data_IF_732441253408
#
_entry.id   IF_732441253408
#
_cell.length_a   1.000
_cell.length_b   1.000
_cell.length_c   1.000
_cell.angle_alpha   90.00
_cell.angle_beta   90.00
_cell.angle_gamma   90.00
#
_symmetry.space_group_name_H-M   'P 1'
#
loop_
_entity.id
_entity.type
_entity.pdbx_description
1 polymer ?
#
# COMPACT_ATOMS: atom_id res chain seq x y z
N UNK A 1 35.26 -18.00 -6.97
CA UNK A 1 33.89 -17.51 -7.71
C UNK A 1 33.06 -18.44 -6.93
N UNK A 2 31.86 -17.82 -6.90
CA UNK A 2 30.35 -18.38 -6.75
C UNK A 2 29.80 -19.59 -7.94
N UNK A 3 29.77 -20.54 -7.41
CA UNK A 3 28.89 -22.03 -8.20
C UNK A 3 27.88 -21.60 -8.67
N UNK A 4 26.63 -21.24 -8.02
CA UNK A 4 25.28 -20.78 -8.16
C UNK A 4 25.06 -19.64 -7.67
N UNK A 5 24.19 -18.96 -7.95
CA UNK A 5 22.98 -18.11 -7.48
C UNK A 5 22.23 -18.08 -7.91
N UNK A 6 21.00 -18.04 -6.07
CA UNK A 6 19.86 -18.08 -6.66
C UNK A 6 19.43 -16.72 -5.99
N UNK A 7 18.63 -15.93 -7.08
CA UNK A 7 18.16 -14.58 -6.58
C UNK A 7 16.15 -14.90 -5.84
N UNK A 8 16.10 -14.77 -4.30
CA UNK A 8 15.12 -14.65 -3.89
C UNK A 8 14.47 -13.39 -3.20
N UNK A 9 15.24 -11.97 -3.97
CA UNK A 9 15.02 -10.71 -3.18
C UNK A 9 13.71 -10.47 -3.25
N UNK A 10 12.85 -10.78 -4.02
CA UNK A 10 10.95 -10.56 -4.16
C UNK A 10 11.52 -8.93 -5.12
N UNK A 11 10.20 -8.51 -4.52
CA UNK A 11 9.89 -7.15 -5.12
C UNK A 11 9.21 -6.15 -4.03
N UNK A 12 9.12 -6.76 -2.56
CA UNK A 12 8.37 -6.33 -1.25
C UNK A 12 9.12 -4.57 -0.87
N UNK A 13 10.15 -4.41 -1.23
CA UNK A 13 11.08 -3.31 -1.33
C UNK A 13 10.50 -1.97 -2.57
N UNK A 14 10.22 -2.41 -3.26
CA UNK A 14 9.90 -1.80 -4.77
C UNK A 14 8.27 -1.82 -5.58
N UNK A 15 7.87 -1.09 -4.37
CA UNK A 15 6.35 -1.14 -5.53
C UNK A 15 5.96 -0.85 -6.57
N UNK A 16 5.46 -1.34 -7.68
CA UNK A 16 5.14 -0.76 -9.15
C UNK A 16 4.25 0.68 -8.54
N UNK A 17 4.46 2.05 -9.07
CA UNK A 17 4.02 3.22 -9.13
C UNK A 17 2.33 3.16 -9.20
N UNK A 18 1.72 4.27 -9.03
CA UNK A 18 0.51 4.18 -9.06
C UNK A 18 0.07 4.74 -10.33
N UNK A 19 0.81 5.07 -11.24
CA UNK A 19 0.69 5.43 -13.33
C UNK A 19 0.84 4.55 -14.08
N UNK A 20 0.47 4.94 -14.97
CA UNK A 20 0.62 4.15 -15.86
C UNK A 20 1.83 3.80 -16.75
N UNK A 21 2.21 2.73 -17.35
CA UNK A 21 3.41 1.52 -18.02
C UNK A 21 4.61 2.31 -17.23
N UNK A 22 4.46 1.75 -15.85
CA UNK A 22 5.39 1.67 -14.64
C UNK A 22 6.27 3.21 -14.50
N UNK A 23 5.42 4.30 -15.03
CA UNK A 23 5.87 5.42 -14.59
C UNK A 23 4.93 6.22 -13.46
N UNK A 24 5.17 6.54 -12.35
CA UNK A 24 4.42 7.38 -11.07
C UNK A 24 3.34 8.46 -11.46
N UNK A 25 2.05 8.41 -11.29
CA UNK A 25 1.57 9.46 -11.35
C UNK A 25 1.93 11.01 -10.77
N UNK A 26 1.30 11.88 -11.67
CA UNK A 26 1.21 13.24 -11.43
C UNK A 26 1.16 13.75 -9.78
N UNK A 27 2.49 13.96 -9.27
CA UNK A 27 2.36 14.42 -7.74
C UNK A 27 2.34 13.49 -6.85
N UNK A 28 2.56 12.22 -7.64
CA UNK A 28 3.02 10.73 -6.28
C UNK A 28 4.10 11.11 -5.37
N UNK A 29 5.27 11.29 -5.83
CA UNK A 29 6.62 11.85 -5.64
C UNK A 29 6.13 13.01 -4.13
N UNK A 30 5.79 14.10 -4.68
CA UNK A 30 5.53 15.31 -3.97
C UNK A 30 4.49 14.65 -2.72
N UNK A 31 3.51 13.63 -3.04
CA UNK A 31 2.76 13.41 -1.95
C UNK A 31 3.26 12.34 -1.09
N UNK A 32 4.45 11.48 -0.84
CA UNK A 32 4.90 10.48 -0.44
C UNK A 32 4.65 9.95 0.59
N UNK A 33 4.47 11.39 1.79
CA UNK A 33 3.95 11.07 2.91
C UNK A 33 2.60 10.61 3.41
N UNK A 34 1.76 10.72 2.41
CA UNK A 34 0.08 10.60 2.25
C UNK A 34 0.03 9.52 1.30
N UNK A 35 0.70 8.83 0.66
CA UNK A 35 0.58 7.92 -0.19
C UNK A 35 1.30 6.31 0.61
N UNK A 36 0.43 5.32 0.58
CA UNK A 36 1.11 4.10 1.30
C UNK A 36 0.84 3.01 -0.15
N UNK A 37 2.12 1.55 -0.23
CA UNK A 37 1.48 1.25 -1.28
C UNK A 37 0.97 -0.20 -0.49
N UNK A 38 1.01 -0.17 0.74
CA UNK A 38 0.92 -1.53 1.50
C UNK A 38 -0.35 -1.31 2.09
N UNK A 39 -0.73 -2.67 2.07
CA UNK A 39 -2.45 -2.90 2.76
C UNK A 39 -2.29 -2.23 4.33
N UNK A 40 -2.55 -1.70 4.85
CA UNK A 40 -2.64 -0.96 6.34
C UNK A 40 -2.91 -1.95 7.45
N UNK A 41 -2.13 -2.10 8.72
CA UNK A 41 -2.46 -3.29 10.04
C UNK A 41 -2.78 -2.36 10.63
N UNK A 42 -4.50 -2.29 10.97
CA UNK A 42 -5.26 -1.43 11.48
C UNK A 42 -5.08 -2.12 13.28
N UNK A 43 -4.01 -3.43 13.62
CA UNK A 43 -3.45 -3.99 14.69
C UNK A 43 -2.39 -2.59 15.41
N UNK A 44 -1.91 -2.23 14.65
CA UNK A 44 -1.20 -0.91 15.14
C UNK A 44 -1.76 0.22 15.26
N UNK A 45 -2.11 0.57 16.39
CA UNK A 45 -2.05 1.90 17.48
C UNK A 45 -1.73 2.95 16.57
N UNK A 46 -1.50 3.27 15.93
CA UNK A 46 0.00 4.22 14.68
C UNK A 46 -1.10 4.37 13.71
N UNK A 47 -1.00 3.53 13.05
CA UNK A 47 -1.87 3.37 11.60
C UNK A 47 -3.01 3.24 11.77
N UNK A 48 -3.96 2.53 12.73
CA UNK A 48 -5.54 3.20 12.95
C UNK A 48 -5.21 4.48 13.22
N UNK A 49 -4.81 5.12 14.15
CA UNK A 49 -4.86 6.53 14.27
C UNK A 49 -4.86 7.56 12.91
N UNK A 50 -3.96 7.15 12.02
CA UNK A 50 -3.77 7.81 10.33
C UNK A 50 -5.04 7.36 9.70
N UNK A 51 -5.89 6.44 9.95
CA UNK A 51 -7.03 6.18 8.67
C UNK A 51 -7.94 6.32 9.52
N UNK A 52 -8.45 6.35 10.57
CA UNK A 52 -10.11 6.64 11.59
C UNK A 52 -10.22 8.21 11.04
N UNK A 53 -11.46 7.94 10.99
CA UNK A 53 -12.66 9.06 10.58
C UNK A 53 -12.18 9.96 9.11
N UNK A 54 -10.96 9.16 8.84
CA UNK A 54 -10.48 9.69 7.06
C UNK A 54 -11.01 9.21 6.19
N UNK A 55 -11.40 9.80 4.97
CA UNK A 55 -11.52 9.54 3.83
C UNK A 55 -10.24 8.89 3.12
N UNK A 56 -10.71 7.73 2.53
CA UNK A 56 -8.93 7.00 2.22
C UNK A 56 -9.60 6.55 0.76
N UNK A 57 -8.49 6.56 -0.45
CA UNK A 57 -8.80 6.13 -1.25
C UNK A 57 -8.06 5.10 -1.86
N UNK A 58 -8.56 4.05 -2.35
CA UNK A 58 -7.54 2.79 -3.17
C UNK A 58 -7.44 2.75 -4.27
N UNK A 59 -6.29 2.44 -4.72
CA UNK A 59 -5.89 2.39 -6.05
C UNK A 59 -5.56 1.22 -6.37
N UNK A 60 -6.01 0.50 -7.45
CA UNK A 60 -5.90 -0.43 -8.12
C UNK A 60 -6.95 -1.86 -8.18
N UNK A 61 -6.84 -3.15 -8.83
CA UNK A 61 -8.37 -3.74 -8.90
C UNK A 61 -7.96 -5.53 -8.48
N UNK A 62 -6.44 -5.76 -7.64
CA UNK A 62 -6.07 -6.79 -7.48
C UNK A 62 -6.28 -7.06 -5.85
N UNK A 63 -5.88 -8.37 -5.77
CA UNK A 63 -6.58 -8.70 -4.25
C UNK A 63 -6.12 -7.87 -3.06
N UNK A 64 -5.02 -7.50 -3.26
CA UNK A 64 -4.45 -6.61 -2.11
C UNK A 64 -5.58 -5.01 -2.43
N UNK A 65 -6.18 -4.66 -3.25
CA UNK A 65 -6.91 -3.52 -3.24
C UNK A 65 -7.96 -4.23 -2.11
N UNK A 66 -8.64 -4.89 -2.37
CA UNK A 66 -9.98 -5.65 -2.21
C UNK A 66 -9.68 -5.93 -0.47
N UNK A 67 -8.63 -6.76 -0.26
CA UNK A 67 -8.38 -6.65 1.23
C UNK A 67 -7.99 -4.77 2.11
N UNK A 68 -7.57 -4.38 1.81
CA UNK A 68 -7.46 -3.23 1.60
C UNK A 68 -8.94 -2.82 2.35
N UNK A 69 -10.13 -2.69 1.01
CA UNK A 69 -11.22 -1.97 1.19
C UNK A 69 -12.07 -2.36 2.43
N UNK A 70 -11.65 -4.26 2.61
CA UNK A 70 -12.07 -5.32 3.48
C UNK A 70 -11.79 -4.47 5.10
N UNK A 71 -10.70 -4.39 5.32
CA UNK A 71 -10.16 -3.54 6.20
C UNK A 71 -10.39 -2.41 6.61
N UNK A 72 -10.54 -1.48 5.66
CA UNK A 72 -11.23 0.32 6.14
C UNK A 72 -12.62 0.29 6.22
N UNK A 73 -13.56 -0.76 5.71
CA UNK A 73 -14.81 -1.01 6.56
C UNK A 73 -15.01 -1.35 7.17
N UNK A 74 -14.17 -2.55 7.75
CA UNK A 74 -14.43 -2.88 9.25
C UNK A 74 -13.79 -1.65 10.13
N UNK A 75 -12.84 -1.19 9.55
CA UNK A 75 -12.59 0.01 10.89
C UNK A 75 -13.43 1.15 10.71
N UNK A 76 -13.92 1.85 10.06
CA UNK A 76 -15.36 2.55 9.65
C UNK A 76 -16.09 1.64 10.85
N UNK A 77 -16.69 1.10 11.02
CA UNK A 77 -17.95 0.17 11.54
C UNK A 77 -17.27 0.40 13.07
N UNK A 78 -16.06 0.13 13.36
CA UNK A 78 -15.41 0.13 14.69
C UNK A 78 -14.88 1.53 15.45
N UNK A 79 -15.44 2.82 14.63
CA UNK A 79 -15.00 4.15 15.03
C UNK A 79 -17.21 4.54 15.69
#
# INVERSE_FOLDING_TARGET
>A
FARAVIDASGTWTTPGPAGASGLPALGEKAAADRITYRVPDFKDPVVRARYTGRRTAVVGSGASAFTALAHLADLAKSD
#
